data_IF_724814591184
#
_entry.id   IF_724814591184
#
_cell.length_a   1.000
_cell.length_b   1.000
_cell.length_c   1.000
_cell.angle_alpha   90.00
_cell.angle_beta   90.00
_cell.angle_gamma   90.00
#
_symmetry.space_group_name_H-M   'P 1'
#
loop_
_entity.id
_entity.type
_entity.pdbx_description
1 polymer ?
#
# COMPACT_ATOMS: atom_id res chain seq x y z
N UNK A 1 15.21 -37.89 66.40
CA UNK A 1 16.27 -36.94 66.75
C UNK A 1 16.15 -35.75 65.81
N UNK A 2 15.91 -34.28 66.21
CA UNK A 2 16.18 -33.14 65.01
C UNK A 2 14.83 -32.91 64.55
N UNK A 3 13.86 -32.12 65.08
CA UNK A 3 13.72 -30.97 65.23
C UNK A 3 14.28 -29.60 64.15
N UNK A 4 13.71 -28.56 63.69
CA UNK A 4 12.02 -27.82 64.10
C UNK A 4 11.69 -26.72 63.46
N UNK A 5 10.47 -25.87 63.61
CA UNK A 5 9.46 -25.46 63.05
C UNK A 5 9.70 -23.93 62.46
N UNK A 6 8.98 -23.65 61.96
CA UNK A 6 9.06 -22.29 61.33
C UNK A 6 8.59 -21.24 61.58
N UNK A 7 8.60 -19.74 61.63
CA UNK A 7 8.35 -18.43 61.50
C UNK A 7 8.29 -17.27 60.74
N UNK A 8 7.86 -16.45 59.49
CA UNK A 8 6.05 -15.88 60.63
C UNK A 8 6.28 -14.71 59.41
N UNK A 9 5.16 -14.30 58.96
CA UNK A 9 5.21 -12.87 58.34
C UNK A 9 4.27 -11.86 59.53
N UNK A 10 5.15 -10.32 59.87
CA UNK A 10 3.83 -10.17 59.42
C UNK A 10 4.14 -8.46 58.75
N UNK A 11 2.97 -7.63 57.96
CA UNK A 11 2.79 -6.19 58.00
C UNK A 11 3.24 -5.42 58.13
N UNK A 12 3.26 -4.49 56.93
CA UNK A 12 2.92 -2.98 56.47
C UNK A 12 3.87 -1.47 57.58
N UNK A 13 3.93 -0.87 56.66
CA UNK A 13 3.78 0.34 56.60
C UNK A 13 4.37 1.55 55.70
N UNK A 14 3.98 2.92 55.07
CA UNK A 14 4.91 3.96 54.99
C UNK A 14 4.96 4.69 53.86
N UNK A 15 3.83 5.61 54.06
CA UNK A 15 3.35 6.57 52.91
C UNK A 15 3.73 7.49 52.60
N UNK A 16 3.49 8.43 51.40
CA UNK A 16 3.82 10.15 51.43
C UNK A 16 4.44 10.17 50.01
N UNK A 17 4.35 11.15 49.17
CA UNK A 17 3.25 11.99 48.65
C UNK A 17 3.38 12.75 47.15
N UNK A 18 2.52 12.68 46.12
CA UNK A 18 2.20 14.04 45.43
C UNK A 18 3.35 14.34 44.68
N UNK A 19 3.64 14.32 43.17
CA UNK A 19 2.82 15.35 42.72
C UNK A 19 2.14 15.31 41.11
N UNK A 20 0.53 15.98 40.82
CA UNK A 20 1.06 16.58 39.24
C UNK A 20 1.24 17.49 39.02
N UNK A 21 1.60 18.03 37.70
CA UNK A 21 0.42 18.53 37.18
C UNK A 21 0.28 18.63 35.87
N UNK A 22 -1.38 18.68 35.53
CA UNK A 22 -1.42 18.82 34.15
C UNK A 22 -0.66 19.75 33.55
N UNK A 23 -0.68 19.65 32.00
CA UNK A 23 0.50 20.39 31.56
C UNK A 23 -0.62 20.46 29.83
N UNK A 24 -1.72 21.48 30.10
CA UNK A 24 -2.62 21.57 28.95
C UNK A 24 -1.85 22.05 27.35
N UNK A 25 -1.90 21.22 26.33
CA UNK A 25 -0.95 21.74 25.49
C UNK A 25 -2.18 22.36 24.06
N UNK A 26 -2.94 23.51 24.38
CA UNK A 26 -3.63 23.96 23.47
C UNK A 26 -3.39 23.98 21.68
N UNK A 27 -3.94 23.91 21.22
CA UNK A 27 -4.59 23.88 19.92
C UNK A 27 -3.39 24.23 18.37
N UNK A 28 -3.00 23.62 17.87
CA UNK A 28 -1.99 23.39 16.77
C UNK A 28 -2.64 22.77 15.30
N UNK A 29 -3.43 23.51 14.76
CA UNK A 29 -4.04 23.04 13.31
C UNK A 29 -2.78 23.32 12.53
N UNK A 30 -1.86 21.93 12.46
CA UNK A 30 -0.63 21.99 11.60
C UNK A 30 -1.02 22.10 10.22
N UNK A 31 -1.55 22.73 8.91
CA UNK A 31 -2.02 23.22 8.63
C UNK A 31 -0.15 23.24 7.69
N UNK A 32 0.10 22.31 7.52
CA UNK A 32 1.52 21.90 6.90
C UNK A 32 1.36 22.11 5.05
N UNK A 33 1.14 23.05 4.71
CA UNK A 33 1.45 24.06 3.14
C UNK A 33 2.55 23.11 2.55
N UNK A 34 2.10 21.95 1.65
CA UNK A 34 3.18 21.65 0.87
C UNK A 34 3.74 22.51 -0.17
N UNK A 35 4.51 23.15 0.07
CA UNK A 35 4.68 23.84 -0.98
C UNK A 35 5.57 23.27 -2.25
N UNK A 36 4.33 23.53 -2.73
CA UNK A 36 4.18 23.18 -4.59
C UNK A 36 5.92 24.15 -5.50
N UNK A 37 6.44 23.26 -5.45
CA UNK A 37 7.73 24.09 -6.19
C UNK A 37 7.36 24.56 -7.27
N UNK A 38 7.47 26.27 -7.62
CA UNK A 38 7.45 26.78 -8.98
C UNK A 38 8.55 26.25 -9.83
N UNK A 39 7.93 26.47 -10.98
CA UNK A 39 8.76 25.46 -11.92
C UNK A 39 9.81 25.58 -12.59
N UNK A 40 10.49 24.56 -12.90
CA UNK A 40 11.60 24.66 -13.80
C UNK A 40 11.62 23.66 -15.24
N UNK A 41 11.46 24.54 -16.01
CA UNK A 41 12.03 24.09 -17.44
C UNK A 41 13.23 22.98 -17.47
N UNK A 42 12.78 21.48 -17.07
CA UNK A 42 13.83 20.50 -18.08
C UNK A 42 13.08 19.40 -18.56
N UNK A 43 13.70 18.77 -19.40
CA UNK A 43 12.59 17.85 -20.70
C UNK A 43 12.42 16.83 -20.09
N UNK A 44 11.51 16.50 -19.76
CA UNK A 44 10.87 15.40 -19.44
C UNK A 44 11.16 14.17 -20.17
N UNK A 45 12.08 13.48 -19.46
CA UNK A 45 12.67 12.03 -20.26
C UNK A 45 11.77 11.24 -19.93
N UNK A 46 10.64 10.82 -21.20
CA UNK A 46 10.13 9.81 -20.52
C UNK A 46 11.23 8.25 -20.25
N UNK A 47 11.18 8.31 -18.74
CA UNK A 47 11.86 7.20 -18.28
C UNK A 47 11.26 6.06 -18.56
N UNK A 48 11.32 4.67 -19.29
CA UNK A 48 10.97 3.64 -19.11
C UNK A 48 11.79 2.83 -18.58
N UNK A 49 11.43 1.73 -17.57
CA UNK A 49 12.19 0.85 -16.95
C UNK A 49 11.48 -0.54 -16.95
N UNK A 50 12.03 -1.67 -17.21
CA UNK A 50 11.14 -3.07 -16.71
C UNK A 50 11.99 -3.98 -15.41
N UNK A 51 10.80 -3.65 -14.77
CA UNK A 51 10.42 -4.34 -13.37
C UNK A 51 10.55 -5.91 -13.24
N UNK A 52 10.87 -6.86 -12.46
CA UNK A 52 10.65 -7.87 -12.17
C UNK A 52 9.53 -8.20 -10.65
N UNK A 53 8.16 -8.07 -11.61
CA UNK A 53 7.16 -7.80 -10.69
C UNK A 53 5.29 -8.44 -10.76
N UNK A 54 4.85 -8.28 -9.93
CA UNK A 54 3.37 -8.15 -10.67
C UNK A 54 2.53 -6.83 -10.64
N UNK A 55 1.69 -6.94 -11.42
CA UNK A 55 0.77 -5.63 -11.67
C UNK A 55 -0.68 -6.23 -12.04
N UNK A 56 -1.36 -5.28 -11.03
CA UNK A 56 -2.77 -5.78 -11.10
C UNK A 56 -3.63 -4.59 -11.63
N UNK A 57 -4.71 -4.21 -11.92
CA UNK A 57 -5.26 -3.14 -11.81
C UNK A 57 -7.21 -3.56 -10.77
N UNK A 58 -7.30 -2.40 -10.08
CA UNK A 58 -8.78 -2.92 -8.82
C UNK A 58 -9.18 -1.48 -9.35
N UNK A 59 -10.77 -1.40 -9.57
CA UNK A 59 -11.70 -0.25 -10.03
C UNK A 59 -10.43 0.53 -10.92
N UNK A 60 -9.95 2.08 -10.79
CA UNK A 60 -9.14 2.56 -11.63
C UNK A 60 -7.63 2.23 -10.77
N UNK A 61 -7.34 1.69 -10.06
CA UNK A 61 -6.29 2.06 -9.21
C UNK A 61 -4.71 0.25 -9.77
N UNK A 62 -3.77 0.62 -10.19
CA UNK A 62 -3.18 -0.05 -10.72
C UNK A 62 -2.18 -0.07 -9.75
N UNK A 63 -1.94 -1.25 -9.52
CA UNK A 63 -0.83 -2.08 -8.02
C UNK A 63 0.09 -2.50 -8.69
N UNK A 64 1.19 -1.92 -8.44
CA UNK A 64 2.53 -2.74 -8.26
C UNK A 64 3.22 -3.23 -6.92
N UNK A 65 3.40 -4.87 -7.59
CA UNK A 65 3.62 -6.21 -6.69
C UNK A 65 5.01 -6.40 -6.33
N UNK A 66 5.80 -5.87 -5.68
CA UNK A 66 7.51 -6.23 -5.91
C UNK A 66 7.51 -7.25 -4.49
N UNK A 67 9.23 -7.57 -5.01
CA UNK A 67 9.51 -8.67 -3.73
C UNK A 67 10.74 -9.72 -4.28
N UNK A 68 11.16 -9.99 -3.72
CA UNK A 68 12.17 -11.18 -3.98
C UNK A 68 11.32 -12.11 -4.58
N UNK A 69 12.33 -12.74 -5.64
CA UNK A 69 11.51 -14.23 -6.39
C UNK A 69 11.25 -15.16 -5.27
N UNK A 70 9.78 -15.69 -5.30
CA UNK A 70 9.35 -16.60 -4.55
C UNK A 70 8.37 -15.99 -3.18
N UNK A 71 8.52 -14.83 -3.20
CA UNK A 71 7.75 -13.67 -2.29
C UNK A 71 6.41 -13.91 -2.13
N UNK A 72 5.76 -14.23 -3.45
CA UNK A 72 4.04 -14.79 -3.39
C UNK A 72 3.65 -13.75 -4.00
N UNK A 73 4.27 -12.97 -4.88
CA UNK A 73 3.94 -11.74 -5.78
C UNK A 73 2.54 -12.19 -6.55
N UNK A 74 2.96 -12.81 -7.75
CA UNK A 74 1.70 -13.44 -8.57
C UNK A 74 0.69 -14.16 -7.54
N UNK A 75 0.81 -14.80 -6.59
CA UNK A 75 -0.63 -15.19 -5.83
C UNK A 75 -0.86 -14.49 -5.32
N UNK A 76 -0.45 -13.09 -4.52
CA UNK A 76 -0.73 -12.38 -3.92
C UNK A 76 -1.56 -11.03 -4.98
N UNK A 77 -1.17 -10.90 -6.44
CA UNK A 77 -2.04 -10.50 -7.27
C UNK A 77 -3.52 -11.15 -7.86
N UNK A 78 -3.79 -12.54 -7.98
CA UNK A 78 -4.87 -13.94 -7.79
C UNK A 78 -5.36 -13.15 -6.53
N UNK A 79 -5.13 -13.56 -5.36
CA UNK A 79 -6.06 -12.81 -4.30
C UNK A 79 -6.59 -11.42 -4.53
N UNK A 80 -6.09 -10.41 -4.66
CA UNK A 80 -6.60 -9.62 -5.15
C UNK A 80 -7.78 -9.21 -5.93
N UNK A 81 -7.29 -10.03 -7.21
CA UNK A 81 -8.34 -9.95 -8.18
C UNK A 81 -9.32 -10.48 -7.81
N UNK A 82 -8.95 -11.85 -6.85
CA UNK A 82 -10.52 -12.79 -6.68
C UNK A 82 -11.45 -11.63 -5.67
N UNK A 83 -10.55 -11.17 -5.01
CA UNK A 83 -10.94 -10.38 -3.86
C UNK A 83 -12.39 -8.97 -4.17
N UNK A 84 -11.11 -8.36 -5.18
CA UNK A 84 -12.22 -6.87 -5.69
C UNK A 84 -13.60 -7.99 -6.66
N UNK A 85 -12.96 -8.62 -7.26
CA UNK A 85 -14.01 -9.60 -7.75
C UNK A 85 -15.73 -10.03 -7.03
N UNK A 86 -14.89 -10.56 -5.80
CA UNK A 86 -16.38 -11.10 -5.34
C UNK A 86 -16.98 -9.76 -4.28
N UNK A 87 -16.44 -8.89 -4.58
CA UNK A 87 -16.97 -7.37 -4.04
C UNK A 87 -17.86 -6.47 -5.25
N UNK A 88 -17.37 -7.32 -6.09
CA UNK A 88 -18.18 -6.63 -7.48
C UNK A 88 -17.48 -5.37 -7.88
N UNK A 89 -16.31 -5.48 -7.49
CA UNK A 89 -15.54 -4.17 -8.02
C UNK A 89 -14.46 -4.32 -9.27
N UNK A 90 -14.51 -4.17 -10.22
CA UNK A 90 -13.37 -4.43 -11.66
C UNK A 90 -12.33 -4.61 -11.03
N UNK A 91 -11.73 -5.19 -11.39
CA UNK A 91 -10.30 -5.64 -11.54
C UNK A 91 -9.54 -6.98 -12.07
N UNK A 92 -8.62 -6.62 -13.09
CA UNK A 92 -7.65 -7.84 -13.87
C UNK A 92 -6.46 -7.38 -13.60
N UNK A 93 -5.39 -8.57 -14.41
CA UNK A 93 -4.44 -8.21 -14.09
C UNK A 93 -3.56 -7.48 -15.41
N UNK A 94 -2.28 -6.72 -15.29
CA UNK A 94 -1.89 -5.61 -16.51
C UNK A 94 -0.97 -6.76 -16.37
N UNK A 95 0.02 -7.42 -15.92
CA UNK A 95 1.26 -8.19 -15.89
C UNK A 95 1.47 -8.72 -15.05
N UNK A 96 2.22 -10.04 -14.93
CA UNK A 96 2.80 -10.91 -14.38
C UNK A 96 4.27 -11.06 -14.62
N UNK A 97 5.32 -11.53 -13.80
CA UNK A 97 6.58 -11.86 -13.75
C UNK A 97 7.40 -10.07 -14.55
N UNK A 98 6.65 -9.76 -15.36
CA UNK A 98 7.69 -8.22 -16.20
C UNK A 98 6.55 -7.44 -16.70
N UNK A 99 7.22 -6.13 -15.61
CA UNK A 99 6.19 -5.33 -15.67
C UNK A 99 7.37 -3.92 -16.94
N UNK A 100 6.75 -3.79 -17.57
CA UNK A 100 7.07 -2.16 -18.17
C UNK A 100 6.44 -0.94 -17.54
N UNK A 101 7.66 -0.30 -16.93
CA UNK A 101 6.87 0.87 -16.30
C UNK A 101 7.68 2.35 -17.47
N UNK A 102 6.46 2.91 -17.65
CA UNK A 102 6.42 4.64 -17.85
C UNK A 102 6.47 5.72 -17.40
N UNK A 103 7.24 6.57 -16.88
CA UNK A 103 6.87 8.00 -16.68
C UNK A 103 6.36 9.18 -17.37
N UNK A 104 4.94 9.47 -17.35
CA UNK A 104 4.47 10.29 -17.99
C UNK A 104 4.16 11.70 -17.37
N UNK A 105 4.82 12.32 -16.89
CA UNK A 105 5.01 14.03 -16.01
C UNK A 105 5.06 12.91 -14.95
N UNK A 106 3.91 13.30 -14.17
CA UNK A 106 4.22 12.96 -12.81
C UNK A 106 2.89 11.46 -12.39
N UNK A 107 2.78 11.08 -13.50
CA UNK A 107 2.20 9.48 -13.22
C UNK A 107 3.09 8.75 -13.59
N UNK A 108 3.07 7.25 -13.24
CA UNK A 108 3.58 5.91 -13.76
C UNK A 108 2.53 5.21 -14.31
N UNK A 109 2.68 4.24 -15.21
CA UNK A 109 2.17 3.90 -16.66
C UNK A 109 3.01 2.65 -16.19
N UNK A 110 1.93 1.08 -16.06
CA UNK A 110 2.36 -0.02 -15.97
C UNK A 110 1.87 -0.98 -17.43
N UNK A 111 2.54 -1.53 -17.87
CA UNK A 111 2.00 -2.45 -19.50
C UNK A 111 2.77 -3.65 -18.84
N UNK A 112 1.81 -4.68 -19.54
CA UNK A 112 2.76 -6.00 -19.48
C UNK A 112 3.88 -5.93 -20.73
N UNK A 113 4.80 -6.85 -20.42
CA UNK A 113 6.21 -6.97 -21.28
C UNK A 113 5.48 -7.75 -22.32
N UNK A 114 5.80 -7.33 -23.63
CA UNK A 114 5.05 -7.53 -24.74
C UNK A 114 5.24 -9.34 -25.06
N UNK A 115 6.01 -10.07 -24.79
CA UNK A 115 7.09 -11.46 -25.05
C UNK A 115 5.47 -12.07 -23.97
N UNK A 116 5.10 -11.68 -22.82
CA UNK A 116 4.39 -12.10 -22.03
C UNK A 116 3.48 -11.81 -21.60
N UNK A 117 2.83 -10.56 -22.39
CA UNK A 117 1.84 -10.26 -22.05
C UNK A 117 -0.14 -11.14 -21.87
N UNK A 118 -1.00 -11.21 -20.91
CA UNK A 118 -1.67 -11.91 -20.94
C UNK A 118 -1.34 -13.39 -20.32
N UNK A 119 0.19 -13.85 -19.77
CA UNK A 119 0.01 -14.87 -19.44
C UNK A 119 0.25 -14.68 -17.65
N UNK A 120 0.00 -15.83 -17.10
CA UNK A 120 0.45 -15.98 -15.83
C UNK A 120 0.67 -17.27 -15.04
N UNK A 121 1.44 -17.53 -14.40
CA UNK A 121 2.59 -18.61 -14.04
C UNK A 121 1.60 -19.05 -12.47
N UNK A 122 0.70 -20.15 -12.91
CA UNK A 122 0.09 -20.70 -11.59
C UNK A 122 0.72 -21.72 -11.09
N UNK A 123 1.58 -21.61 -10.09
CA UNK A 123 2.43 -22.66 -9.13
C UNK A 123 1.84 -24.04 -9.55
N UNK A 124 1.94 -25.31 -9.93
CA UNK A 124 1.29 -26.67 -9.95
C UNK A 124 0.73 -26.54 -10.99
N UNK A 125 0.31 -25.55 -11.61
CA UNK A 125 -0.73 -25.55 -12.86
C UNK A 125 -0.52 -25.29 -14.06
N UNK A 126 1.12 -24.46 -14.16
CA UNK A 126 1.99 -23.97 -15.21
C UNK A 126 1.18 -22.48 -15.79
N UNK A 127 1.86 -22.35 -16.78
CA UNK A 127 1.12 -20.72 -17.93
C UNK A 127 -0.04 -20.91 -18.17
N UNK A 128 -0.90 -19.74 -17.56
CA UNK A 128 -2.49 -19.68 -17.69
C UNK A 128 -2.38 -18.38 -18.75
N UNK A 129 -3.56 -18.71 -19.34
CA UNK A 129 -4.41 -17.19 -19.97
C UNK A 129 -5.09 -16.32 -19.12
N UNK A 130 -5.34 -15.85 -18.71
CA UNK A 130 -6.19 -14.47 -17.59
C UNK A 130 -6.61 -13.32 -18.82
N UNK A 131 -8.00 -13.17 -18.86
CA UNK A 131 -8.02 -11.62 -19.36
C UNK A 131 -6.98 -10.08 -18.54
N UNK A 132 -6.51 -9.48 -19.32
CA UNK A 132 -5.57 -8.61 -18.85
C UNK A 132 -5.97 -7.32 -19.59
N UNK A 133 -5.42 -6.17 -18.90
CA UNK A 133 -5.33 -4.67 -19.26
C UNK A 133 -3.97 -4.62 -19.49
N UNK A 134 -4.05 -3.69 -21.03
CA UNK A 134 -3.00 -3.35 -21.96
C UNK A 134 -1.97 -2.48 -21.22
N UNK A 135 -2.34 -1.79 -20.07
CA UNK A 135 -2.20 -0.43 -19.35
C UNK A 135 -3.11 -0.02 -17.86
N UNK A 136 -2.27 0.25 -16.91
CA UNK A 136 -2.67 1.19 -15.58
C UNK A 136 -1.80 1.91 -15.44
N UNK A 137 -2.51 2.94 -15.08
CA UNK A 137 -1.78 4.12 -13.98
C UNK A 137 -1.22 3.77 -12.34
N UNK A 138 -0.41 3.70 -12.24
CA UNK A 138 0.09 3.02 -10.84
C UNK A 138 -0.27 4.20 -10.27
N UNK A 139 -0.72 4.00 -8.61
CA UNK A 139 -1.08 4.12 -7.85
C UNK A 139 -1.00 3.91 -5.96
N UNK A 140 -0.63 2.58 -6.15
CA UNK A 140 -0.06 2.15 -5.18
C UNK A 140 1.12 0.88 -5.16
N UNK A 141 2.26 0.99 -4.05
CA UNK A 141 2.95 -0.18 -4.29
C UNK A 141 2.28 -1.05 -3.09
N UNK A 142 2.66 -2.29 -3.18
CA UNK A 142 2.60 -3.12 -2.40
C UNK A 142 4.20 -3.96 -2.35
N UNK A 143 5.27 -3.68 -1.51
CA UNK A 143 6.37 -4.38 -1.34
C UNK A 143 6.14 -6.15 -0.42
N UNK A 144 6.59 -6.96 -0.58
CA UNK A 144 6.65 -8.14 -0.58
C UNK A 144 8.79 -7.85 0.63
N UNK A 145 8.53 -7.78 1.51
CA UNK A 145 9.58 -7.35 2.49
C UNK A 145 9.56 -8.55 3.78
N UNK A 146 11.17 -9.13 4.29
CA UNK A 146 11.46 -10.24 5.68
C UNK A 146 10.64 -9.60 6.51
N UNK A 147 10.59 -8.07 7.12
CA UNK A 147 9.91 -7.72 8.12
C UNK A 147 9.36 -6.47 8.11
N UNK A 148 8.69 -5.87 8.64
CA UNK A 148 8.26 -4.57 9.22
C UNK A 148 7.83 -4.68 10.34
N UNK A 149 8.06 -2.94 10.89
CA UNK A 149 7.31 -2.61 12.30
C UNK A 149 5.38 -2.75 11.72
N UNK A 150 5.33 -3.18 13.04
CA UNK A 150 3.31 -2.96 13.17
C UNK A 150 2.88 -2.01 13.00
N UNK A 151 3.36 -0.65 13.10
CA UNK A 151 3.44 0.60 12.48
C UNK A 151 4.51 1.29 11.75
N UNK A 152 4.76 0.72 10.50
CA UNK A 152 5.74 1.64 9.60
C UNK A 152 5.73 3.33 9.54
N UNK A 153 6.35 3.56 9.69
CA UNK A 153 7.13 5.18 9.88
C UNK A 153 6.19 5.69 7.73
N UNK A 154 6.15 6.57 8.41
CA UNK A 154 5.90 7.48 7.31
C UNK A 154 6.19 7.43 5.80
N UNK A 155 8.12 7.30 6.16
CA UNK A 155 8.61 7.47 4.86
C UNK A 155 9.07 5.95 4.26
N UNK A 156 8.49 5.12 5.27
CA UNK A 156 8.51 3.19 4.31
C UNK A 156 7.19 3.01 3.58
N UNK A 157 6.09 4.41 4.17
CA UNK A 157 4.66 4.27 3.60
C UNK A 157 4.88 5.07 2.15
N UNK A 158 6.36 5.51 1.73
CA UNK A 158 6.53 5.77 0.13
C UNK A 158 7.47 4.55 -0.45
N UNK A 159 7.35 4.67 -1.65
CA UNK A 159 7.73 3.90 -2.35
C UNK A 159 8.23 4.78 -4.08
N UNK A 160 9.51 4.37 -4.00
CA UNK A 160 9.72 5.30 -5.73
C UNK A 160 9.91 4.27 -6.40
N UNK A 161 9.34 4.66 -8.09
CA UNK A 161 9.36 4.20 -9.19
C UNK A 161 9.49 5.09 -10.57
N UNK A 162 10.69 4.91 -11.29
CA UNK A 162 11.27 5.35 -12.38
C UNK A 162 11.00 7.31 -11.43
N UNK A 163 11.25 7.53 -10.13
CA UNK A 163 11.67 8.89 -9.97
C UNK A 163 10.30 9.49 -9.18
N UNK A 164 9.37 8.61 -9.40
CA UNK A 164 7.83 9.00 -8.97
C UNK A 164 7.74 8.52 -7.21
N UNK A 165 7.44 9.35 -6.42
CA UNK A 165 6.86 8.58 -5.22
C UNK A 165 4.98 8.21 -5.38
N UNK A 166 5.20 7.02 -4.86
CA UNK A 166 3.92 6.26 -4.76
C UNK A 166 3.36 6.09 -3.29
N UNK A 167 2.48 5.83 -2.75
CA UNK A 167 1.92 5.10 -1.56
C UNK A 167 2.57 3.44 -1.60
N UNK A 168 3.26 3.58 -0.57
CA UNK A 168 3.85 1.98 -0.40
C UNK A 168 3.37 1.71 1.00
N UNK A 169 2.64 0.04 0.76
CA UNK A 169 2.22 -1.22 1.50
C UNK A 169 3.40 -2.13 1.65
N UNK A 170 4.48 -1.90 2.64
CA UNK A 170 5.11 -3.11 3.23
C UNK A 170 4.28 -4.57 3.59
N UNK A 171 4.53 -5.58 2.88
CA UNK A 171 3.80 -6.60 3.70
C UNK A 171 4.99 -8.14 3.87
N UNK A 172 4.50 -8.42 5.22
CA UNK A 172 5.99 -9.13 5.04
C UNK A 172 5.78 -11.02 4.33
N UNK A 173 6.53 -10.84 3.65
CA UNK A 173 6.38 -11.93 2.59
C UNK A 173 6.09 -13.58 3.60
N UNK A 174 5.02 -14.17 2.90
CA UNK A 174 4.83 -15.74 3.56
C UNK A 174 3.41 -15.64 4.16
N UNK A 175 3.08 -14.32 4.93
CA UNK A 175 1.86 -13.68 5.79
C UNK A 175 1.19 -13.13 4.88
N UNK A 176 1.27 -12.64 3.76
CA UNK A 176 0.20 -11.48 3.05
C UNK A 176 -0.64 -12.74 2.05
N UNK A 177 -1.88 -12.64 2.96
CA UNK A 177 -3.08 -12.90 2.30
C UNK A 177 -4.36 -12.39 2.19
N UNK A 178 -5.64 -13.40 2.22
CA UNK A 178 -7.17 -13.00 1.75
C UNK A 178 -7.22 -11.47 2.74
N UNK A 179 -7.11 -11.73 4.18
CA UNK A 179 -7.31 -10.52 4.97
C UNK A 179 -6.34 -8.96 4.47
N UNK A 180 -5.04 -8.94 3.87
CA UNK A 180 -4.57 -7.96 3.27
C UNK A 180 -5.18 -7.84 1.66
N UNK A 181 -5.53 -8.96 1.16
CA UNK A 181 -6.08 -8.32 -0.28
C UNK A 181 -7.22 -7.84 0.08
N UNK A 182 -7.99 -7.66 1.43
CA UNK A 182 -9.74 -7.33 1.81
C UNK A 182 -9.35 -5.76 1.96
N UNK A 183 -8.30 -5.75 2.60
CA UNK A 183 -8.04 -4.01 3.01
C UNK A 183 -7.52 -3.42 2.39
N UNK A 184 -6.75 -3.65 1.37
CA UNK A 184 -6.19 -3.06 0.21
C UNK A 184 -7.37 -2.84 -0.46
N UNK A 185 -8.15 -3.43 -1.03
CA UNK A 185 -9.53 -3.03 -1.72
C UNK A 185 -10.37 -2.15 -1.21
N UNK A 186 -10.56 -2.65 0.08
CA UNK A 186 -11.31 -1.63 0.98
C UNK A 186 -10.77 -0.23 0.45
N UNK A 187 -9.71 -0.37 1.15
CA UNK A 187 -8.58 1.14 1.26
C UNK A 187 -8.70 1.87 0.01
N UNK A 188 -8.42 1.31 -1.53
CA UNK A 188 -8.94 1.98 -2.52
C UNK A 188 -10.23 2.20 -2.72
N UNK A 189 -10.82 1.60 -2.51
CA UNK A 189 -12.81 1.70 -2.67
C UNK A 189 -12.94 3.00 -1.49
N UNK A 190 -12.55 3.03 -0.51
CA UNK A 190 -12.45 4.62 0.14
C UNK A 190 -11.87 5.60 0.05
N UNK A 191 -11.12 5.65 -0.44
CA UNK A 191 -10.24 6.61 -1.05
C UNK A 191 -10.59 7.58 -2.58
N UNK A 192 -11.48 6.54 -3.42
CA UNK A 192 -11.84 7.24 -4.47
C UNK A 192 -13.41 7.55 -4.28
N UNK A 193 -14.00 7.17 -2.93
CA UNK A 193 -15.14 7.64 -3.23
C UNK A 193 -15.43 8.52 -2.55
N UNK A 194 -13.54 9.06 -1.55
CA UNK A 194 -13.53 10.59 -0.86
C UNK A 194 -12.76 11.48 -2.57
N UNK A 195 -12.10 10.96 -2.67
CA UNK A 195 -11.57 11.53 -4.25
C UNK A 195 -13.09 12.39 -4.86
N UNK A 196 -13.66 11.33 -5.68
CA UNK A 196 -15.51 11.47 -5.82
C UNK A 196 -16.19 12.40 -5.63
N UNK A 197 -16.07 12.54 -4.66
CA UNK A 197 -16.93 13.07 -3.60
C UNK A 197 -16.10 14.36 -3.41
N UNK A 198 -15.03 14.69 -3.34
CA UNK A 198 -14.52 16.09 -3.42
C UNK A 198 -14.77 16.84 -4.45
N UNK A 199 -14.64 15.76 -5.85
CA UNK A 199 -14.40 16.50 -7.17
C UNK A 199 -15.80 16.55 -7.23
N UNK A 200 -17.27 16.32 -7.21
CA UNK A 200 -18.54 16.52 -6.99
C UNK A 200 -18.61 18.06 -6.29
N UNK A 201 -18.56 18.25 -4.99
CA UNK A 201 -18.09 19.59 -4.20
C UNK A 201 -18.11 20.37 -5.15
N UNK A 202 -16.90 20.73 -5.55
CA UNK A 202 -16.15 21.37 -6.41
C UNK A 202 -16.46 21.65 -7.73
N UNK A 203 -17.61 21.04 -8.55
CA UNK A 203 -17.85 20.97 -9.71
C UNK A 203 -19.50 21.46 -9.48
N UNK A 204 -20.15 21.46 -8.39
CA UNK A 204 -21.36 22.28 -7.54
C UNK A 204 -21.47 23.57 -7.29
N UNK A 205 -20.40 23.94 -7.36
CA UNK A 205 -20.10 25.47 -6.98
C UNK A 205 -19.70 26.65 -7.82
N UNK A 206 -20.24 26.17 -9.28
CA UNK A 206 -20.17 27.35 -10.14
C UNK A 206 -21.51 26.90 -11.38
N UNK A 207 -22.47 26.97 -10.44
CA UNK A 207 -23.94 27.44 -11.33
C UNK A 207 -23.93 28.66 -10.39
N UNK A 208 -23.96 29.65 -10.50
CA UNK A 208 -24.56 30.83 -9.66
C UNK A 208 -25.17 31.35 -11.37
N UNK A 209 -26.48 31.30 -11.62
CA UNK A 209 -27.62 32.03 -12.62
C UNK A 209 -27.58 33.31 -12.38
#
# INVERSE_FOLDING_TARGET
>A
MSADEPKGDPSSSGEAEQASPEGRISGGRAKSALRLHKGGKGASSDKTRSLHASCVVVRESGILIRGASGAGKSRFGALLLAQARALGEFAAWVADDRVVVRRRAERLLAAPHPAIAGRYEARGLGILREPHEPCAVLRLIVDFVESTERLPDGAELLGMVAGVALPRLPLVAGRAGLYEASLIVSLIRMRQEKEGRLTLCSRVGTVAI
#
